data_IF_007320409294
#
_entry.id   IF_007320409294
#
_cell.length_a   1.000
_cell.length_b   1.000
_cell.length_c   1.000
_cell.angle_alpha   90.00
_cell.angle_beta   90.00
_cell.angle_gamma   90.00
#
_symmetry.space_group_name_H-M   'P 1'
#
loop_
_entity.id
_entity.type
_entity.pdbx_description
1 polymer ?
#
# COMPACT_ATOMS: atom_id res chain seq x y z
N UNK A 1 -2.77 2.64 24.22
CA UNK A 1 -2.98 3.48 23.58
C UNK A 1 -3.98 3.83 22.92
N UNK A 2 -4.89 4.90 23.10
CA UNK A 2 -5.89 4.97 22.36
C UNK A 2 -5.86 4.63 21.16
N UNK A 3 -7.20 3.87 20.33
CA UNK A 3 -7.38 3.68 19.10
C UNK A 3 -8.33 5.10 18.52
N UNK A 4 -7.87 4.98 17.25
CA UNK A 4 -8.84 6.21 16.11
C UNK A 4 -9.44 5.83 14.98
N UNK A 5 -10.02 6.50 14.60
CA UNK A 5 -10.62 6.18 12.96
C UNK A 5 -10.76 7.48 12.11
N UNK A 6 -9.65 8.20 12.37
CA UNK A 6 -9.40 8.88 11.12
C UNK A 6 -7.65 10.30 12.12
N UNK A 7 -7.34 10.51 11.41
CA UNK A 7 -6.34 12.20 11.96
C UNK A 7 -6.46 12.86 11.11
N UNK A 8 -6.07 14.02 11.31
CA UNK A 8 -5.98 15.23 10.02
C UNK A 8 -4.36 15.85 10.64
N UNK A 9 -3.80 16.15 9.45
CA UNK A 9 -2.48 16.75 8.72
C UNK A 9 -2.24 17.60 7.93
N UNK A 10 -1.49 18.35 8.18
CA UNK A 10 -0.98 19.70 7.57
C UNK A 10 0.14 19.13 6.70
N UNK A 11 -0.01 18.72 5.66
CA UNK A 11 1.38 18.53 4.79
C UNK A 11 1.16 19.44 3.45
N UNK A 12 2.15 19.23 2.76
CA UNK A 12 2.48 20.30 2.08
C UNK A 12 1.57 20.52 0.76
N UNK A 13 0.41 19.49 1.18
CA UNK A 13 -1.02 20.06 -0.18
C UNK A 13 -2.16 20.47 0.81
N UNK A 14 -1.76 20.92 1.66
CA UNK A 14 -2.85 21.41 3.17
C UNK A 14 -2.88 20.67 3.87
N UNK A 15 -3.76 20.73 4.54
CA UNK A 15 -4.95 20.33 5.37
C UNK A 15 -5.43 19.24 5.15
N UNK A 16 -5.68 17.82 5.93
CA UNK A 16 -6.16 16.50 5.03
C UNK A 16 -6.44 15.77 6.33
N UNK A 17 -7.78 15.10 6.05
CA UNK A 17 -8.34 14.18 7.10
C UNK A 17 -8.14 12.92 6.27
N UNK A 18 -8.02 11.83 6.55
CA UNK A 18 -7.40 10.42 6.42
C UNK A 18 -8.37 9.87 7.55
N UNK A 19 -8.76 8.31 6.81
CA UNK A 19 -9.65 7.40 7.65
C UNK A 19 -9.28 6.39 7.68
N UNK A 20 -9.90 5.79 8.33
CA UNK A 20 -9.69 4.24 8.65
C UNK A 20 -10.23 3.68 7.22
N UNK A 21 -9.31 2.88 6.56
CA UNK A 21 -9.89 2.50 5.44
C UNK A 21 -9.17 2.94 4.46
N UNK A 22 -8.61 4.08 4.28
CA UNK A 22 -8.40 4.83 3.17
C UNK A 22 -7.14 4.31 2.38
N UNK A 23 -6.65 4.02 1.42
CA UNK A 23 -5.65 3.78 0.53
C UNK A 23 -4.85 5.66 0.41
N UNK A 24 -3.48 5.25 1.00
CA UNK A 24 -2.56 6.28 0.98
C UNK A 24 -1.20 5.93 0.42
N UNK A 25 -0.45 7.23 -0.28
CA UNK A 25 0.72 7.67 -0.54
C UNK A 25 1.49 8.05 0.62
N UNK A 26 2.33 7.02 0.68
CA UNK A 26 3.70 7.13 2.15
C UNK A 26 5.04 7.42 0.94
N UNK A 27 5.52 8.49 1.64
CA UNK A 27 6.60 9.23 0.90
C UNK A 27 8.12 8.95 1.62
N UNK A 28 8.33 8.56 2.89
CA UNK A 28 9.35 8.40 3.73
C UNK A 28 9.46 7.41 4.65
N UNK A 29 8.43 6.41 4.73
CA UNK A 29 7.98 5.01 4.31
C UNK A 29 8.52 4.27 3.78
N UNK A 30 8.93 2.45 3.91
CA UNK A 30 9.06 1.61 2.73
C UNK A 30 8.97 0.49 3.52
N UNK A 31 8.39 -0.38 2.48
CA UNK A 31 8.36 -1.82 3.10
C UNK A 31 9.49 -2.51 3.16
N UNK A 32 10.86 -1.63 2.99
CA UNK A 32 12.17 -2.59 3.00
C UNK A 32 12.50 -2.28 4.12
N UNK A 33 12.03 -1.96 5.72
CA UNK A 33 11.87 -2.07 6.88
C UNK A 33 12.24 -3.16 7.56
N UNK A 34 11.75 -4.13 7.28
CA UNK A 34 11.09 -5.16 7.86
C UNK A 34 11.80 -6.90 7.26
N UNK A 35 11.44 -7.89 8.22
CA UNK A 35 11.52 -8.91 8.05
C UNK A 35 11.55 -9.80 6.86
N UNK A 36 10.48 -9.40 6.07
CA UNK A 36 9.46 -9.91 5.02
C UNK A 36 10.61 -9.42 3.76
N UNK A 37 11.29 -8.56 4.07
CA UNK A 37 12.25 -7.62 3.15
C UNK A 37 13.36 -8.06 2.82
N UNK A 38 13.89 -8.80 4.25
CA UNK A 38 15.20 -9.52 4.16
C UNK A 38 15.53 -10.41 3.31
N UNK A 39 14.25 -11.05 3.03
CA UNK A 39 14.11 -12.13 2.07
C UNK A 39 14.04 -11.63 0.37
N UNK A 40 13.69 -10.81 0.15
CA UNK A 40 13.20 -10.16 -1.07
C UNK A 40 14.87 -9.67 -2.02
N UNK A 41 15.50 -9.72 -1.48
CA UNK A 41 16.66 -9.05 -1.65
C UNK A 41 16.57 -7.50 -1.89
N UNK A 42 17.20 -6.45 -1.20
CA UNK A 42 17.02 -5.08 -1.51
C UNK A 42 17.30 -4.44 -3.37
N UNK A 43 15.96 -4.68 -4.26
CA UNK A 43 15.70 -4.01 -5.00
C UNK A 43 15.62 -2.61 -4.65
N UNK A 44 17.20 -2.18 -4.91
CA UNK A 44 17.30 -0.71 -5.37
C UNK A 44 15.90 -0.02 -6.47
N UNK A 45 15.16 -0.15 -5.92
CA UNK A 45 14.05 0.46 -7.30
C UNK A 45 14.24 2.03 -6.67
N UNK A 46 15.07 2.33 -7.46
CA UNK A 46 15.15 3.98 -7.41
C UNK A 46 13.33 4.54 -7.65
N UNK A 47 13.48 5.31 -6.42
CA UNK A 47 11.98 5.58 -5.86
C UNK A 47 11.30 6.85 -7.26
N UNK A 48 11.29 6.23 -8.46
CA UNK A 48 9.92 6.34 -9.09
C UNK A 48 8.53 6.76 -9.07
N UNK A 49 8.29 6.27 -7.73
CA UNK A 49 7.17 6.16 -7.33
C UNK A 49 7.06 6.14 -5.71
N UNK A 50 5.87 6.82 -5.30
CA UNK A 50 5.92 7.09 -3.81
C UNK A 50 5.35 5.50 -3.21
N UNK A 51 5.11 5.01 -2.20
CA UNK A 51 4.49 3.50 -1.75
C UNK A 51 2.98 3.84 -1.60
N UNK A 52 2.02 2.89 -1.89
CA UNK A 52 0.73 3.17 -1.10
C UNK A 52 0.57 1.60 -0.49
N UNK A 53 -0.23 2.49 0.26
CA UNK A 53 -0.91 1.29 1.64
C UNK A 53 -1.97 1.77 2.01
N UNK A 54 -2.93 0.95 2.54
CA UNK A 54 -4.30 0.68 3.17
C UNK A 54 -4.18 1.02 4.44
N UNK A 55 -4.77 1.37 5.34
CA UNK A 55 -4.72 1.61 6.87
C UNK A 55 -5.93 0.89 7.23
N UNK A 56 -5.25 -0.01 8.44
CA UNK A 56 -5.94 -0.87 8.98
C UNK A 56 -6.21 -0.44 10.52
N UNK A 57 -5.09 0.23 10.67
CA UNK A 57 -5.61 0.63 12.21
C UNK A 57 -4.76 1.71 12.35
N UNK A 58 -5.01 2.60 13.38
CA UNK A 58 -4.78 3.91 13.72
C UNK A 58 -4.40 4.06 15.46
N UNK A 59 -3.88 4.07 15.78
CA UNK A 59 -3.00 4.60 17.16
C UNK A 59 -2.00 5.68 17.25
N UNK A 60 -2.63 6.28 18.79
CA UNK A 60 -1.39 7.29 19.49
C UNK A 60 -1.53 7.29 20.94
N UNK A 61 -0.46 8.24 21.61
CA UNK A 61 -0.37 8.22 22.99
C UNK A 61 -0.71 9.90 22.99
N UNK A 62 -0.27 10.52 22.22
CA UNK A 62 -0.75 12.03 21.90
C UNK A 62 -0.94 12.62 20.02
N UNK A 63 -1.69 13.95 20.20
CA UNK A 63 -1.45 14.46 18.96
C UNK A 63 -0.33 14.31 18.27
N UNK A 64 0.50 14.80 18.66
CA UNK A 64 2.08 14.31 17.80
C UNK A 64 2.85 13.07 17.94
N UNK A 65 2.10 11.93 18.52
CA UNK A 65 2.49 10.79 18.76
C UNK A 65 1.33 9.87 18.17
N UNK A 66 1.07 9.56 16.91
CA UNK A 66 -0.03 8.81 15.78
C UNK A 66 0.77 7.92 14.94
N UNK A 67 0.90 6.83 15.17
CA UNK A 67 1.26 5.73 14.18
C UNK A 67 -0.16 5.05 13.89
N UNK A 68 0.00 4.48 12.35
CA UNK A 68 -1.08 4.10 11.51
C UNK A 68 -0.53 2.60 11.41
N UNK A 69 -1.50 1.54 11.66
CA UNK A 69 -0.83 0.04 11.12
C UNK A 69 -1.14 0.09 9.69
N UNK A 70 -0.64 -0.44 8.67
CA UNK A 70 -0.60 -0.80 6.85
C UNK A 70 -0.98 -1.91 6.42
N UNK A 71 -1.44 -1.57 5.29
CA UNK A 71 -0.92 -2.92 4.43
C UNK A 71 -0.26 -2.72 3.27
N UNK A 72 0.76 -2.83 3.33
CA UNK A 72 1.57 -2.23 1.76
C UNK A 72 0.98 -2.74 0.77
N UNK A 73 1.42 -2.19 -0.61
CA UNK A 73 0.35 -2.22 -1.89
C UNK A 73 1.89 -2.20 -2.04
N UNK A 74 1.89 -3.09 -3.27
CA UNK A 74 3.19 -3.39 -4.13
C UNK A 74 2.69 -3.03 -5.97
N UNK A 75 4.06 -2.64 -6.33
CA UNK A 75 3.94 -2.06 -7.52
C UNK A 75 4.12 -3.50 -8.20
N UNK A 76 4.13 -3.78 -9.48
CA UNK A 76 4.75 -4.79 -9.87
C UNK A 76 6.42 -5.00 -10.68
N UNK A 77 6.84 -3.90 -10.40
CA UNK A 77 8.00 -3.48 -10.50
C UNK A 77 9.19 -3.86 -9.18
N UNK A 78 8.33 -3.55 -8.35
CA UNK A 78 8.71 -4.02 -6.95
C UNK A 78 8.70 -5.68 -6.14
N UNK A 79 8.10 -6.10 -6.99
CA UNK A 79 7.50 -7.50 -6.73
C UNK A 79 9.07 -8.37 -6.87
N UNK A 80 9.49 -9.10 -5.98
CA UNK A 80 10.45 -10.37 -6.17
C UNK A 80 10.14 -10.96 -7.52
N UNK A 81 11.08 -11.36 -8.35
CA UNK A 81 11.17 -12.13 -9.60
C UNK A 81 10.19 -13.64 -9.68
N UNK A 82 10.80 -14.38 -8.28
CA UNK A 82 9.28 -15.21 -7.92
C UNK A 82 8.03 -14.54 -8.04
N UNK A 83 7.18 -13.64 -8.12
CA UNK A 83 6.00 -12.94 -8.05
C UNK A 83 5.77 -12.77 -9.74
N UNK A 84 6.67 -12.06 -10.23
CA UNK A 84 6.24 -11.34 -11.94
C UNK A 84 6.13 -12.63 -12.44
N UNK A 85 5.57 -13.71 -12.60
CA UNK A 85 5.91 -15.16 -13.20
C UNK A 85 4.83 -15.01 -14.48
N UNK A 86 5.59 -14.21 -16.20
CA UNK A 86 5.11 -14.32 -17.36
C UNK A 86 3.84 -13.06 -17.29
N UNK A 87 3.60 -12.37 -16.00
CA UNK A 87 2.45 -11.48 -16.12
C UNK A 87 2.43 -10.04 -16.61
N UNK A 88 2.21 -9.64 -17.74
CA UNK A 88 2.28 -7.74 -18.10
C UNK A 88 1.58 -7.18 -16.84
N UNK A 89 1.87 -6.47 -15.99
CA UNK A 89 1.43 -5.49 -15.52
C UNK A 89 1.16 -4.13 -16.37
N UNK A 90 -0.14 -3.04 -15.82
CA UNK A 90 -0.21 -2.12 -16.37
C UNK A 90 0.49 -1.25 -15.54
N UNK A 91 0.71 -0.14 -15.91
CA UNK A 91 1.09 1.04 -14.92
C UNK A 91 0.17 1.37 -13.76
N UNK A 92 -0.93 1.71 -14.18
CA UNK A 92 -2.23 2.24 -12.77
C UNK A 92 -2.29 0.30 -12.22
N UNK A 93 -1.33 -0.67 -12.27
CA UNK A 93 -1.99 -1.70 -11.42
C UNK A 93 -1.16 -2.05 -10.17
N UNK A 94 -1.25 -2.51 -8.84
CA UNK A 94 -0.73 -2.53 -7.62
C UNK A 94 -1.37 -3.74 -7.24
N UNK A 95 -0.68 -4.39 -6.32
CA UNK A 95 -0.67 -6.09 -6.01
C UNK A 95 -0.88 -5.74 -4.51
N UNK A 96 -1.99 -5.99 -3.98
CA UNK A 96 -2.52 -6.46 -2.52
C UNK A 96 -1.64 -7.34 -1.99
N UNK A 97 -1.27 -6.90 -0.46
CA UNK A 97 -0.05 -7.84 0.37
C UNK A 97 -0.76 -8.62 1.42
N UNK A 98 -0.35 -9.28 2.44
CA UNK A 98 0.03 -9.50 3.73
C UNK A 98 0.90 -8.56 4.87
N UNK A 99 1.57 -7.58 3.89
CA UNK A 99 2.18 -7.07 5.13
C UNK A 99 2.45 -5.66 5.48
N UNK A 100 2.27 -6.42 6.77
CA UNK A 100 2.15 -5.42 7.73
C UNK A 100 3.25 -4.08 7.92
N UNK A 101 2.81 -3.09 8.21
CA UNK A 101 3.89 -1.77 8.24
C UNK A 101 2.89 -1.08 9.39
N UNK A 102 4.23 -0.75 10.60
CA UNK A 102 3.84 0.50 11.20
C UNK A 102 4.54 2.08 10.70
N UNK A 103 3.73 2.73 10.51
CA UNK A 103 4.15 4.06 9.81
C UNK A 103 3.82 5.09 11.02
N UNK A 104 4.36 5.89 10.83
CA UNK A 104 4.26 7.82 11.25
C UNK A 104 3.04 8.09 10.52
N UNK A 105 2.31 8.90 10.91
CA UNK A 105 1.09 9.37 9.88
C UNK A 105 1.78 10.51 9.32
N UNK A 106 2.81 10.80 9.48
CA UNK A 106 3.30 12.33 9.00
C UNK A 106 4.60 11.56 7.96
N UNK A 107 3.86 10.63 7.41
CA UNK A 107 4.80 10.13 6.42
C UNK A 107 3.52 9.62 4.89
N UNK A 108 2.57 10.22 5.94
CA UNK A 108 1.19 10.13 4.74
C UNK A 108 1.07 11.63 3.93
N UNK A 109 1.27 11.40 2.80
CA UNK A 109 1.26 12.22 1.88
C UNK A 109 -0.56 12.73 1.00
N UNK A 110 -1.10 11.58 0.44
CA UNK A 110 -2.36 11.73 -0.32
C UNK A 110 -2.97 10.62 0.19
N UNK A 111 -4.36 10.56 -0.19
CA UNK A 111 -5.20 9.63 -0.36
C UNK A 111 -5.08 9.38 -1.70
N UNK A 112 -5.55 7.85 -2.14
CA UNK A 112 -5.17 7.43 -3.51
C UNK A 112 -6.74 6.85 -3.56
N UNK A 113 -7.10 7.30 -5.10
CA UNK A 113 -8.53 6.88 -5.57
C UNK A 113 -7.93 5.03 -5.92
N UNK A 114 -7.84 4.20 -4.68
CA UNK A 114 -7.83 2.90 -5.40
C UNK A 114 -9.01 1.96 -5.60
N UNK A 115 -9.49 1.06 -6.79
CA UNK A 115 -10.21 0.52 -6.90
C UNK A 115 -9.91 -0.91 -6.80
N UNK A 116 -10.84 -1.63 -5.86
CA UNK A 116 -10.39 -3.22 -6.60
C UNK A 116 -11.58 -3.91 -7.39
N UNK A 117 -10.89 -3.97 -8.57
CA UNK A 117 -11.29 -5.02 -8.98
C UNK A 117 -11.43 -6.05 -8.64
N UNK A 118 -12.75 -6.17 -8.75
CA UNK A 118 -13.89 -7.91 -8.77
C UNK A 118 -13.75 -7.77 -10.20
N UNK A 119 -13.62 -9.11 -10.97
CA UNK A 119 -13.77 -9.19 -12.60
C UNK A 119 -15.75 -8.60 -12.44
N UNK A 120 -16.16 -7.87 -12.87
CA UNK A 120 -17.63 -7.24 -13.09
C UNK A 120 -17.04 -6.32 -14.32
N UNK A 121 -17.96 -7.14 -15.31
CA UNK A 121 -17.53 -6.89 -17.18
C UNK A 121 -17.66 -5.49 -17.48
N UNK A 122 -17.89 -4.38 -16.98
CA UNK A 122 -17.81 -3.25 -17.67
C UNK A 122 -17.33 -1.56 -16.40
N UNK A 123 -16.09 -1.42 -16.71
CA UNK A 123 -15.41 -0.37 -15.64
C UNK A 123 -14.78 0.46 -16.86
N UNK A 124 -15.11 1.92 -17.47
CA UNK A 124 -14.41 2.75 -18.19
C UNK A 124 -13.51 3.21 -17.59
N UNK A 125 -12.38 3.12 -17.89
CA UNK A 125 -11.08 4.14 -17.86
C UNK A 125 -11.05 5.83 -17.05
N UNK A 126 -11.04 4.92 -15.73
CA UNK A 126 -10.51 6.44 -14.73
C UNK A 126 -9.28 5.96 -14.68
N UNK A 127 -8.72 7.43 -14.00
CA UNK A 127 -7.13 7.40 -14.12
C UNK A 127 -7.38 6.87 -12.23
N UNK A 128 -7.60 5.94 -12.13
CA UNK A 128 -7.98 5.16 -10.67
C UNK A 128 -6.82 4.19 -10.53
N UNK A 129 -5.78 4.07 -9.57
CA UNK A 129 -5.55 2.53 -9.56
C UNK A 129 -6.22 1.35 -9.18
N UNK A 130 -5.59 0.11 -9.67
CA UNK A 130 -6.48 -0.92 -9.56
C UNK A 130 -5.39 -2.57 -9.01
N UNK A 131 -6.15 -2.99 -8.06
CA UNK A 131 -5.27 -4.41 -7.69
C UNK A 131 -6.13 -5.54 -8.17
N UNK A 132 -5.75 -6.71 -8.61
CA UNK A 132 -6.07 -7.67 -9.14
C UNK A 132 -5.59 -9.30 -7.86
N UNK A 133 -4.39 -9.00 -8.05
CA UNK A 133 -3.58 -10.22 -7.16
C UNK A 133 -3.17 -9.90 -6.08
N UNK A 134 -2.96 -10.79 -4.94
CA UNK A 134 -2.09 -10.74 -3.73
C UNK A 134 -1.05 -11.71 -3.62
N UNK A 135 0.15 -10.76 -2.97
CA UNK A 135 1.13 -11.13 -2.69
C UNK A 135 1.76 -11.65 -1.35
N UNK A 136 1.82 -13.06 -1.31
CA UNK A 136 2.14 -12.84 0.01
C UNK A 136 3.67 -13.18 0.40
N UNK A 137 3.86 -12.26 1.38
CA UNK A 137 5.49 -11.79 1.76
C UNK A 137 5.83 -13.03 2.07
N UNK A 138 5.35 -13.52 2.79
CA UNK A 138 5.67 -14.75 3.63
C UNK A 138 6.78 -15.39 2.95
N UNK A 139 5.77 -16.31 2.17
CA UNK A 139 6.45 -17.23 0.93
C UNK A 139 6.76 -16.76 -0.37
N UNK A 140 7.12 -14.96 -0.47
CA UNK A 140 7.45 -14.73 -1.78
C UNK A 140 6.94 -15.52 -3.00
N UNK A 141 5.30 -15.37 -2.84
CA UNK A 141 4.51 -16.05 -3.70
C UNK A 141 2.85 -14.73 -4.13
N UNK A 142 2.93 -14.78 -5.27
CA UNK A 142 1.80 -14.11 -6.05
C UNK A 142 0.39 -15.55 -5.91
N UNK A 143 -0.59 -14.84 -4.76
CA UNK A 143 -1.40 -15.59 -5.11
C UNK A 143 -2.63 -14.62 -5.78
N UNK A 144 -2.99 -15.80 -7.34
CA UNK A 144 -4.23 -15.18 -8.14
C UNK A 144 -5.58 -15.52 -7.50
N UNK A 145 -6.26 -14.26 -7.51
CA UNK A 145 -7.27 -14.51 -7.16
C UNK A 145 -7.95 -15.53 -8.43
N UNK A 146 -8.15 -16.68 -8.65
CA UNK A 146 -8.89 -17.40 -9.25
C UNK A 146 -10.60 -17.23 -8.22
N UNK A 147 -11.03 -16.42 -8.87
CA UNK A 147 -12.56 -16.84 -9.13
C UNK A 147 -13.02 -17.79 -9.43
N UNK A 148 -13.26 -18.42 -8.35
CA UNK A 148 -14.24 -19.85 -8.68
C UNK A 148 -15.79 -19.43 -8.74
#
# INVERSE_FOLDING_TARGET
MPRYKSFVFNNTQGRRRFLLGDYVSVTNASPYSNICTAKLGRASIKRKRDWVAHIVDIRGTSPVDVHALVIWMYWPEALPRRGKRGKEYQENELVASNHLGVIDVRDVDRVVPLKVLRKTRNDTRSQRFIWKDFFDCMHGSIIENYAR
#
